data_IF_860833017529
#
_entry.id   IF_860833017529
#
_cell.length_a   1.000
_cell.length_b   1.000
_cell.length_c   1.000
_cell.angle_alpha   90.00
_cell.angle_beta   90.00
_cell.angle_gamma   90.00
#
_symmetry.space_group_name_H-M   'P 1'
#
loop_
_entity.id
_entity.type
_entity.pdbx_description
1 polymer ?
#
# COMPACT_ATOMS: atom_id res chain seq x y z
N UNK A 1 -9.59 -8.73 -7.92
CA UNK A 1 -9.25 -7.63 -8.97
C UNK A 1 -7.56 -7.76 -8.62
N UNK A 2 -6.52 -6.92 -9.59
CA UNK A 2 -5.53 -7.19 -9.71
C UNK A 2 -4.55 -6.03 -8.92
N UNK A 3 -3.25 -6.07 -8.90
CA UNK A 3 -2.11 -5.05 -8.77
C UNK A 3 -2.49 -3.57 -9.57
N UNK A 4 -2.88 -2.95 -8.84
CA UNK A 4 -2.49 -1.55 -9.50
C UNK A 4 -1.14 -0.86 -8.92
N UNK A 5 -0.70 -0.11 -10.31
CA UNK A 5 0.55 0.79 -9.61
C UNK A 5 0.08 2.42 -8.86
N UNK A 6 0.95 2.51 -7.71
CA UNK A 6 0.80 3.99 -7.12
C UNK A 6 0.91 4.65 -8.26
N UNK A 7 1.28 4.69 -8.94
CA UNK A 7 1.77 5.61 -10.47
C UNK A 7 0.83 5.84 -11.25
N UNK A 8 -0.28 4.84 -11.73
CA UNK A 8 -1.98 4.80 -12.39
C UNK A 8 -2.90 5.12 -11.56
N UNK A 9 -2.67 4.91 -10.18
CA UNK A 9 -3.89 5.72 -9.48
C UNK A 9 -3.88 4.93 -7.90
N UNK A 10 -3.92 6.08 -6.46
CA UNK A 10 -3.70 5.78 -5.39
C UNK A 10 -5.11 4.96 -4.76
N UNK A 11 -5.40 4.15 -3.87
CA UNK A 11 -6.50 3.88 -3.55
C UNK A 11 -7.57 4.70 -2.83
N UNK A 12 -8.88 5.00 -2.82
CA UNK A 12 -9.60 5.64 -1.34
C UNK A 12 -8.60 6.02 -0.36
N UNK A 13 -8.27 6.95 0.18
CA UNK A 13 -7.96 7.56 1.55
C UNK A 13 -8.67 7.16 3.00
N UNK A 14 -7.91 6.10 3.97
CA UNK A 14 -7.94 5.29 5.08
C UNK A 14 -9.31 3.86 4.32
N UNK A 15 -8.38 3.26 3.28
CA UNK A 15 -9.37 2.54 2.81
C UNK A 15 -8.06 1.23 2.95
N UNK A 16 -8.25 0.16 3.59
CA UNK A 16 -6.94 -0.76 4.42
C UNK A 16 -6.82 -1.59 2.96
N UNK A 17 -5.84 -1.45 1.62
CA UNK A 17 -5.54 -2.34 0.73
C UNK A 17 -4.33 -3.56 1.27
N UNK A 18 -4.25 -4.17 0.14
CA UNK A 18 -3.13 -4.73 0.15
C UNK A 18 -2.10 -4.59 -0.57
N UNK A 19 -0.77 -4.38 -0.34
CA UNK A 19 0.52 -3.69 -0.44
C UNK A 19 1.29 -4.37 -0.90
N UNK A 20 2.32 -3.99 -2.17
CA UNK A 20 3.13 -4.83 -2.75
C UNK A 20 4.42 -3.17 -2.41
N UNK A 21 5.55 -3.86 -2.09
CA UNK A 21 6.84 -2.75 -1.69
C UNK A 21 7.78 -3.36 -2.70
N UNK A 22 9.04 -2.06 -3.31
CA UNK A 22 9.82 -2.64 -3.97
C UNK A 22 10.56 -3.77 -3.69
N UNK A 23 10.88 -4.08 -2.11
CA UNK A 23 11.62 -5.33 -1.30
C UNK A 23 10.63 -6.40 -1.49
N UNK A 24 9.69 -6.40 -2.51
CA UNK A 24 8.86 -7.73 -2.51
C UNK A 24 8.04 -7.96 -1.58
N UNK A 25 7.94 -7.43 -0.20
CA UNK A 25 6.70 -7.83 0.37
C UNK A 25 6.05 -7.26 0.21
N UNK A 26 4.33 -8.23 0.39
CA UNK A 26 3.43 -8.03 0.29
C UNK A 26 3.01 -7.89 1.69
N UNK A 27 2.40 -6.38 1.85
CA UNK A 27 1.60 -6.11 3.43
C UNK A 27 0.26 -5.57 3.17
N UNK A 28 -0.67 -5.42 3.91
CA UNK A 28 -1.69 -4.43 4.31
C UNK A 28 -1.25 -2.92 4.74
N UNK A 29 -1.70 -1.70 3.97
CA UNK A 29 -1.62 -0.78 4.79
C UNK A 29 -2.71 0.44 4.24
N UNK A 30 -2.95 1.78 4.01
CA UNK A 30 -3.76 2.49 3.59
C UNK A 30 -2.92 3.89 3.12
N UNK A 31 -3.55 4.90 2.15
CA UNK A 31 -3.00 5.93 1.88
C UNK A 31 -3.89 7.05 2.87
N UNK A 32 -3.26 7.77 3.45
CA UNK A 32 -3.27 8.90 4.02
C UNK A 32 -3.67 10.10 3.24
N UNK A 33 -4.94 11.07 3.80
CA UNK A 33 -5.50 12.04 2.71
C UNK A 33 -4.77 12.90 2.34
N UNK A 34 -3.22 13.22 2.83
CA UNK A 34 -2.39 13.69 1.61
C UNK A 34 -1.23 13.02 1.36
N UNK A 35 -1.85 11.92 0.48
CA UNK A 35 -0.86 10.51 -0.12
C UNK A 35 0.34 9.57 0.35
N UNK A 36 0.45 9.90 1.64
CA UNK A 36 1.73 9.01 2.26
C UNK A 36 0.54 7.57 2.54
N UNK A 37 1.74 6.67 2.74
CA UNK A 37 1.58 5.36 2.90
C UNK A 37 1.90 5.28 4.63
N UNK A 38 0.85 4.64 4.98
CA UNK A 38 0.73 3.96 6.15
C UNK A 38 0.77 2.37 6.47
N UNK A 39 2.11 1.66 6.59
CA UNK A 39 2.01 0.47 6.42
C UNK A 39 1.72 -0.40 7.82
N UNK A 40 0.84 -1.20 7.82
CA UNK A 40 0.39 -1.71 8.96
C UNK A 40 1.27 -2.53 9.56
N UNK A 41 2.19 -3.33 8.41
CA UNK A 41 3.23 -4.36 9.33
C UNK A 41 4.46 -3.37 10.03
N UNK A 42 4.91 -2.73 11.05
CA UNK A 42 6.18 -2.14 11.95
C UNK A 42 6.99 -2.44 11.31
N UNK A 43 7.46 -3.66 10.93
CA UNK A 43 8.93 -4.16 10.30
C UNK A 43 8.84 -4.03 8.78
N UNK A 44 8.17 -4.02 8.27
CA UNK A 44 8.44 -3.84 6.93
C UNK A 44 8.64 -2.31 7.10
N UNK A 45 7.37 -1.27 7.77
CA UNK A 45 7.22 -0.24 7.60
C UNK A 45 9.05 0.67 8.29
N UNK A 46 9.61 -0.19 8.96
CA UNK A 46 10.59 0.13 9.59
C UNK A 46 11.80 0.39 8.58
N UNK A 47 11.81 -0.60 7.79
CA UNK A 47 12.96 -0.58 6.23
C UNK A 47 12.92 0.67 5.73
N UNK A 48 11.51 1.49 5.75
CA UNK A 48 11.58 2.48 4.59
C UNK A 48 10.94 2.08 3.34
N UNK A 49 10.40 0.95 3.00
CA UNK A 49 9.90 0.24 1.57
C UNK A 49 9.23 1.31 0.75
N UNK A 50 9.16 1.52 -0.86
CA UNK A 50 8.68 2.11 -1.77
C UNK A 50 7.52 1.37 -2.09
N UNK A 51 6.12 1.76 -1.82
CA UNK A 51 5.02 1.40 -2.06
C UNK A 51 5.13 1.52 -3.26
N UNK A 52 4.97 -0.26 -4.26
CA UNK A 52 5.16 -0.05 -5.89
C UNK A 52 2.98 -0.24 -6.55
N UNK A 53 2.95 -1.10 -5.55
CA UNK A 53 1.43 -1.33 -6.04
C UNK A 53 0.70 -1.72 -4.75
N UNK A 54 -0.77 -1.38 -5.39
CA UNK A 54 -1.78 -1.72 -4.47
C UNK A 54 -2.43 -2.96 -5.08
N UNK A 55 -3.55 -3.45 -4.07
CA UNK A 55 -4.64 -4.27 -4.54
C UNK A 55 -5.67 -4.13 -3.82
N UNK A 56 -7.24 -4.04 -4.39
CA UNK A 56 -8.24 -3.85 -3.13
C UNK A 56 -8.14 -5.23 -1.94
N UNK A 57 -8.91 -4.94 -1.20
CA UNK A 57 -9.33 -6.20 -0.07
C UNK A 57 -10.90 -5.86 -0.45
N UNK A 58 -11.45 -7.01 -1.45
CA UNK A 58 -12.46 -6.95 -2.61
C UNK A 58 -13.67 -7.61 -1.12
N UNK A 59 -14.58 -6.65 -0.50
CA UNK A 59 -15.25 -6.72 0.47
C UNK A 59 -16.72 -6.24 -0.21
#
# INVERSE_FOLDING_TARGET
MGWISVKKRLPEPFVKVWVMTDSGKRVTGYVKSNGDWYLLCRKVAAENPEVIRWEDNGV
#
